data_IF_425053263634
#
_entry.id   IF_425053263634
#
_cell.length_a   1.000
_cell.length_b   1.000
_cell.length_c   1.000
_cell.angle_alpha   90.00
_cell.angle_beta   90.00
_cell.angle_gamma   90.00
#
_symmetry.space_group_name_H-M   'P 1'
#
loop_
_entity.id
_entity.type
_entity.pdbx_description
1 polymer ?
#
# COMPACT_ATOMS: atom_id res chain seq x y z
N UNK A 1 0.07 -3.87 -25.67
CA UNK A 1 -0.69 -4.43 -24.17
C UNK A 1 -0.78 -5.44 -23.77
N UNK A 2 -0.22 -5.29 -22.51
CA UNK A 2 -0.56 -6.75 -21.50
C UNK A 2 -0.75 -6.81 -19.78
N UNK A 3 -1.70 -7.57 -19.88
CA UNK A 3 -2.13 -7.59 -18.18
C UNK A 3 -2.08 -9.06 -17.44
N UNK A 4 -1.48 -9.09 -16.44
CA UNK A 4 -1.90 -10.21 -15.51
C UNK A 4 -3.23 -11.08 -15.99
N UNK A 5 -3.35 -12.77 -15.57
CA UNK A 5 -4.60 -13.52 -16.44
C UNK A 5 -5.99 -13.06 -15.18
N UNK A 6 -5.39 -12.71 -13.88
CA UNK A 6 -6.61 -12.38 -13.36
C UNK A 6 -6.50 -11.03 -12.20
N UNK A 7 -6.48 -10.07 -12.45
CA UNK A 7 -6.67 -8.77 -12.03
C UNK A 7 -7.13 -8.88 -10.94
N UNK A 8 -6.39 -8.53 -9.56
CA UNK A 8 -7.50 -8.19 -8.20
C UNK A 8 -8.35 -7.07 -8.16
N UNK A 9 -8.98 -7.76 -7.41
CA UNK A 9 -10.73 -6.93 -7.22
C UNK A 9 -9.70 -5.35 -7.04
N UNK A 10 -10.35 -4.26 -7.43
CA UNK A 10 -9.76 -3.06 -6.60
C UNK A 10 -10.97 -2.75 -5.28
N UNK A 11 -9.84 -2.56 -4.19
CA UNK A 11 -10.60 -2.43 -3.04
C UNK A 11 -10.19 -1.15 -2.68
N UNK A 12 -11.02 0.10 -2.38
CA UNK A 12 -10.91 1.03 -1.97
C UNK A 12 -10.56 1.67 -0.67
N UNK A 13 -9.56 3.00 -0.05
CA UNK A 13 -8.97 2.54 1.29
C UNK A 13 -10.16 3.12 1.79
N UNK A 14 -10.06 2.68 3.54
CA UNK A 14 -11.11 3.22 4.52
C UNK A 14 -11.24 4.29 5.38
N UNK A 15 -9.94 4.83 5.08
CA UNK A 15 -9.54 6.11 5.49
C UNK A 15 -9.04 7.47 4.49
N UNK A 16 -8.79 8.72 4.94
CA UNK A 16 -8.11 9.15 4.20
C UNK A 16 -6.56 8.83 3.83
N UNK A 17 -5.84 7.76 4.92
CA UNK A 17 -4.44 7.79 4.93
C UNK A 17 -3.97 6.27 4.48
N UNK A 18 -4.88 5.33 3.99
CA UNK A 18 -4.36 3.70 4.09
C UNK A 18 -4.77 3.61 2.98
N UNK A 19 -3.95 3.99 1.76
CA UNK A 19 -3.72 3.69 0.36
C UNK A 19 -2.82 2.60 0.83
N UNK A 20 -1.77 2.34 1.39
CA UNK A 20 -1.37 1.38 1.44
C UNK A 20 -1.73 0.07 1.97
N UNK A 21 -2.42 0.18 2.67
CA UNK A 21 -3.39 -0.58 3.45
C UNK A 21 -4.02 -1.23 2.18
N UNK A 22 -4.79 -0.83 1.76
CA UNK A 22 -5.76 -1.08 0.61
C UNK A 22 -5.13 -1.99 -0.39
N UNK A 23 -3.98 -1.06 -0.95
CA UNK A 23 -2.99 -1.69 -1.78
C UNK A 23 -2.11 -3.31 -1.69
N UNK A 24 -1.80 -3.25 -0.12
CA UNK A 24 -1.70 -4.55 0.44
C UNK A 24 -2.90 -5.91 0.65
N UNK A 25 -4.54 -5.37 0.91
CA UNK A 25 -5.02 -6.11 0.70
C UNK A 25 -5.33 -7.19 -0.76
N UNK A 26 -5.23 -5.85 -1.68
CA UNK A 26 -5.43 -6.49 -3.27
C UNK A 26 -3.99 -7.53 -3.35
N UNK A 27 -2.93 -7.32 -3.05
CA UNK A 27 -1.78 -7.59 -3.08
C UNK A 27 -1.68 -9.34 -2.40
N UNK A 28 -2.45 -9.49 -1.28
CA UNK A 28 -2.94 -10.14 -0.75
C UNK A 28 -3.27 -11.59 -1.27
N UNK A 29 -4.83 -10.73 -1.37
CA UNK A 29 -5.71 -11.63 -2.30
C UNK A 29 -5.16 -11.84 -3.62
N UNK A 30 -4.51 -11.46 -4.71
CA UNK A 30 -3.59 -12.03 -5.67
C UNK A 30 -2.46 -12.93 -5.24
N UNK A 31 -1.67 -12.92 -4.60
CA UNK A 31 -0.74 -14.15 -4.07
C UNK A 31 -1.51 -14.90 -2.84
N UNK A 32 -2.59 -15.58 -2.91
CA UNK A 32 -3.34 -16.31 -1.77
C UNK A 32 -2.82 -15.79 -0.41
N UNK A 33 -2.02 -15.04 0.20
CA UNK A 33 -1.84 -14.15 1.45
C UNK A 33 -3.09 -14.80 2.48
N UNK A 34 -2.82 -15.06 3.99
CA UNK A 34 -3.70 -14.90 4.75
C UNK A 34 -4.11 -13.56 4.50
N UNK A 35 -5.97 -13.21 4.54
CA UNK A 35 -6.86 -12.33 4.64
C UNK A 35 -6.43 -11.58 6.18
N UNK A 36 -6.58 -10.60 5.64
CA UNK A 36 -6.15 -8.91 6.60
C UNK A 36 -7.30 -8.15 6.37
N UNK A 37 -7.71 -7.17 7.08
CA UNK A 37 -8.01 -6.16 7.30
C UNK A 37 -7.69 -4.72 7.21
N UNK A 38 -8.21 -3.82 6.42
CA UNK A 38 -6.94 -2.36 6.45
C UNK A 38 -6.52 -2.40 7.77
N UNK A 39 -7.39 -2.24 8.88
CA UNK A 39 -6.90 -1.97 10.21
C UNK A 39 -5.85 -2.89 10.63
N UNK A 40 -5.98 -3.75 10.65
CA UNK A 40 -4.59 -5.10 10.84
C UNK A 40 -3.30 -5.17 10.23
N UNK A 41 -3.53 -4.80 8.84
CA UNK A 41 -2.38 -3.80 8.46
C UNK A 41 -1.65 -2.76 8.79
N UNK A 42 -2.72 -1.76 8.77
CA UNK A 42 -2.12 -0.50 8.87
C UNK A 42 -1.82 -0.59 10.42
N UNK A 43 -2.12 -1.30 11.42
CA UNK A 43 -1.66 -1.56 12.86
C UNK A 43 -0.36 -1.84 12.53
N UNK A 44 -0.44 -3.12 12.32
CA UNK A 44 1.33 -4.42 11.86
C UNK A 44 1.75 -3.24 11.25
N UNK A 45 2.00 -2.29 10.26
CA UNK A 45 2.93 -1.35 9.60
C UNK A 45 3.15 -0.18 10.03
N UNK A 46 1.80 0.16 11.22
CA UNK A 46 2.35 1.29 11.77
C UNK A 46 3.39 0.78 13.09
N UNK A 47 2.70 0.07 13.81
CA UNK A 47 4.23 -0.62 14.79
C UNK A 47 5.69 -0.88 14.16
N UNK A 48 5.70 -1.93 12.97
CA UNK A 48 6.90 -1.61 12.28
C UNK A 48 7.73 -0.26 12.12
N UNK A 49 7.48 0.82 11.60
CA UNK A 49 7.42 1.75 11.84
C UNK A 49 7.50 2.53 12.81
N UNK A 50 7.19 2.48 14.31
CA UNK A 50 7.37 2.91 15.44
C UNK A 50 8.70 2.15 15.85
N UNK A 51 9.14 1.17 15.29
CA UNK A 51 10.79 0.26 16.28
C UNK A 51 11.35 1.17 15.60
N UNK A 52 10.92 2.09 13.70
CA UNK A 52 12.65 2.62 13.46
C UNK A 52 12.36 4.26 13.28
N UNK A 53 11.42 4.78 13.45
CA UNK A 53 10.84 6.44 13.69
C UNK A 53 10.99 6.66 15.07
N UNK A 54 11.80 7.08 15.75
CA UNK A 54 11.74 7.92 17.04
C UNK A 54 10.54 8.45 17.57
N UNK A 55 9.87 9.30 16.55
CA UNK A 55 9.12 10.51 17.10
C UNK A 55 7.64 9.35 16.79
N UNK A 56 7.54 8.36 16.10
CA UNK A 56 6.49 7.85 16.06
C UNK A 56 6.64 6.73 17.21
N UNK A 57 7.30 6.02 17.85
CA UNK A 57 7.97 5.04 18.64
C UNK A 57 7.25 5.83 19.65
N UNK A 58 7.83 7.17 20.22
CA UNK A 58 7.62 7.82 21.65
C UNK A 58 5.96 7.75 21.66
N UNK A 59 4.77 8.03 20.57
CA UNK A 59 3.72 8.67 20.17
C UNK A 59 3.31 7.26 20.37
N UNK A 60 3.67 6.05 20.42
CA UNK A 60 3.01 4.80 19.97
C UNK A 60 3.10 4.19 21.56
N UNK A 61 4.30 4.00 22.34
CA UNK A 61 4.64 3.66 23.70
C UNK A 61 3.54 4.55 24.28
N UNK A 62 3.35 6.00 24.13
CA UNK A 62 2.24 7.05 25.03
C UNK A 62 0.94 6.60 24.73
N UNK A 63 0.42 6.45 23.47
CA UNK A 63 -1.25 5.50 22.97
C UNK A 63 -1.10 4.02 23.74
N UNK A 64 -0.17 3.48 23.94
CA UNK A 64 -0.04 1.79 24.54
C UNK A 64 -0.43 2.02 26.09
N UNK A 65 0.33 2.72 26.69
CA UNK A 65 0.41 3.37 27.96
C UNK A 65 -0.74 4.21 28.45
N UNK A 66 -1.69 4.84 27.64
CA UNK A 66 -2.96 5.32 27.79
C UNK A 66 -4.16 4.45 27.37
N UNK A 67 -4.14 3.61 26.78
CA UNK A 67 -5.25 2.47 26.45
C UNK A 67 -5.13 1.60 27.32
N UNK A 68 -4.21 0.85 27.98
CA UNK A 68 -4.03 0.46 29.06
C UNK A 68 -4.75 1.09 30.46
N UNK A 69 -4.18 2.25 31.02
CA UNK A 69 -4.48 2.82 31.99
C UNK A 69 -6.13 3.28 31.76
N UNK A 70 -6.86 3.28 30.25
CA UNK A 70 -8.30 3.44 30.44
C UNK A 70 -8.93 2.05 30.26
N UNK A 71 -8.14 1.33 30.70
CA UNK A 71 -8.94 -0.60 29.90
C UNK A 71 -9.70 0.16 28.48
N UNK A 72 -9.17 0.71 27.45
CA UNK A 72 -9.48 1.11 26.13
C UNK A 72 -8.85 0.38 25.08
N UNK A 73 -10.03 -0.88 24.47
CA UNK A 73 -9.50 -1.81 23.76
C UNK A 73 -9.65 -1.20 21.97
N UNK A 74 -8.82 -1.46 21.42
CA UNK A 74 -8.96 -0.81 19.50
C UNK A 74 -10.29 -1.34 18.88
N UNK A 75 -10.95 -2.38 19.10
CA UNK A 75 -11.99 -2.64 18.47
C UNK A 75 -12.27 -3.02 16.89
N UNK A 76 -10.83 -3.47 16.61
CA UNK A 76 -10.69 -3.74 15.24
C UNK A 76 -10.64 -2.09 14.47
N UNK A 77 -10.21 -1.11 14.89
CA UNK A 77 -10.02 0.35 14.77
C UNK A 77 -10.89 1.20 15.13
N UNK A 78 -12.18 0.66 15.19
CA UNK A 78 -13.54 1.27 15.59
C UNK A 78 -13.55 1.96 16.76
N UNK A 79 -12.97 1.93 17.71
CA UNK A 79 -13.08 2.52 18.94
C UNK A 79 -12.81 3.81 18.99
N UNK A 80 -12.82 5.34 19.14
CA UNK A 80 -12.61 6.47 18.93
C UNK A 80 -11.62 6.76 20.10
N UNK A 81 -11.84 5.89 21.52
CA UNK A 81 -11.61 6.62 22.67
C UNK A 81 -10.23 5.70 23.13
N UNK A 82 -9.72 4.51 21.41
CA UNK A 82 -7.95 3.90 21.52
C UNK A 82 -7.39 4.91 21.29
N UNK A 83 -6.42 5.34 21.83
CA UNK A 83 -5.02 5.74 21.25
C UNK A 83 -4.57 5.52 20.26
N UNK A 84 -4.58 4.03 20.46
CA UNK A 84 -3.69 3.25 19.35
C UNK A 84 -4.73 2.96 18.57
N UNK A 85 -5.86 3.41 18.25
CA UNK A 85 -6.72 3.08 17.33
C UNK A 85 -6.50 4.13 16.37
N UNK A 86 -6.56 5.54 17.35
CA UNK A 86 -6.54 6.87 16.47
C UNK A 86 -4.91 7.83 15.70
N UNK A 87 -4.02 6.95 16.90
CA UNK A 87 -2.54 6.66 16.35
C UNK A 87 -2.83 6.33 14.80
N UNK A 88 -3.18 4.85 14.96
CA UNK A 88 -2.97 4.21 13.24
C UNK A 88 -3.93 4.50 12.47
N UNK A 89 -5.51 5.21 12.75
CA UNK A 89 -6.14 5.93 11.79
C UNK A 89 -5.56 7.16 10.89
N UNK A 90 -4.45 7.87 11.69
CA UNK A 90 -4.08 8.85 11.00
C UNK A 90 -2.50 8.27 9.91
N UNK A 91 -2.15 6.96 10.47
CA UNK A 91 -0.61 6.61 9.88
C UNK A 91 -0.74 7.20 8.25
N UNK A 92 0.35 7.27 7.63
CA UNK A 92 0.34 7.14 6.38
C UNK A 92 1.34 6.99 5.93
N UNK A 93 2.48 6.60 4.87
CA UNK A 93 3.43 6.04 4.56
C UNK A 93 4.04 4.89 5.11
N UNK A 94 2.96 3.85 5.41
CA UNK A 94 3.43 2.62 6.41
C UNK A 94 3.62 1.49 5.43
N UNK A 95 3.57 1.21 4.23
CA UNK A 95 3.85 -0.11 3.35
C UNK A 95 5.01 -1.10 3.76
N UNK A 96 4.20 -1.82 4.52
CA UNK A 96 5.77 -2.88 5.53
C UNK A 96 5.57 -3.98 4.07
N UNK A 97 6.23 -3.75 2.96
CA UNK A 97 6.41 -4.88 2.03
C UNK A 97 6.99 -6.04 2.50
N UNK A 98 8.24 -6.00 3.92
CA UNK A 98 9.04 -7.04 4.16
C UNK A 98 7.32 -8.18 4.53
N UNK A 99 6.88 -7.68 5.70
CA UNK A 99 6.13 -8.29 5.91
C UNK A 99 5.64 -9.35 5.05
N UNK A 100 5.24 -9.05 3.67
CA UNK A 100 4.48 -10.06 2.76
C UNK A 100 5.35 -10.50 1.63
N UNK A 101 6.75 -10.40 1.68
CA UNK A 101 7.86 -11.21 1.16
C UNK A 101 7.72 -10.04 0.27
N UNK A 102 8.01 -8.55 -0.10
CA UNK A 102 8.03 -7.72 -0.98
C UNK A 102 9.49 -7.58 -0.77
N UNK A 103 9.69 -6.62 -2.03
CA UNK A 103 11.39 -6.05 -2.19
C UNK A 103 11.05 -4.53 -2.88
N UNK A 104 11.75 -3.88 -2.12
CA UNK A 104 12.17 -2.58 -3.53
C UNK A 104 13.17 -2.41 -4.45
N UNK A 105 12.56 -1.98 -5.30
CA UNK A 105 13.29 -1.38 -6.69
C UNK A 105 13.42 -0.32 -6.87
N UNK A 106 14.76 0.17 -6.35
CA UNK A 106 15.36 2.09 -6.25
C UNK A 106 15.35 2.40 -7.79
N UNK A 107 15.23 1.49 -8.54
CA UNK A 107 15.65 2.37 -9.77
C UNK A 107 15.03 1.53 -10.62
N UNK A 108 13.13 1.63 -10.57
CA UNK A 108 12.46 0.81 -11.73
C UNK A 108 12.72 1.31 -13.16
N UNK A 109 13.06 0.34 -13.53
CA UNK A 109 12.73 0.16 -15.34
C UNK A 109 11.75 -0.06 -16.25
N UNK A 110 11.73 -0.54 -17.44
CA UNK A 110 10.76 -0.69 -17.98
C UNK A 110 10.81 -2.36 -18.23
N UNK A 111 12.16 -3.05 -18.36
CA UNK A 111 12.30 -4.08 -17.79
C UNK A 111 11.84 -4.59 -16.86
N UNK A 112 11.93 -4.64 -15.67
CA UNK A 112 11.16 -4.65 -14.46
C UNK A 112 9.68 -4.48 -14.28
N UNK A 113 9.04 -3.97 -15.45
CA UNK A 113 7.71 -4.02 -14.88
C UNK A 113 7.26 -4.92 -15.81
N UNK A 114 7.68 -5.15 -16.84
CA UNK A 114 7.21 -6.17 -18.50
C UNK A 114 7.98 -7.58 -17.32
N UNK A 115 8.71 -7.84 -17.02
CA UNK A 115 9.30 -8.94 -16.14
C UNK A 115 8.11 -9.53 -14.98
N UNK A 116 7.42 -8.84 -13.90
CA UNK A 116 6.76 -8.82 -13.54
C UNK A 116 5.21 -9.14 -14.28
N UNK A 117 4.88 -7.83 -14.85
CA UNK A 117 3.77 -8.67 -15.62
C UNK A 117 3.84 -9.48 -16.45
N UNK A 118 4.75 -9.96 -17.35
CA UNK A 118 4.63 -11.10 -17.98
C UNK A 118 5.15 -12.54 -17.63
N UNK A 119 4.96 -12.51 -16.10
CA UNK A 119 5.20 -13.61 -15.58
C UNK A 119 3.91 -13.45 -14.39
N UNK A 120 3.12 -13.06 -14.88
CA UNK A 120 1.40 -12.90 -14.18
C UNK A 120 1.99 -12.68 -12.74
N UNK A 121 2.65 -11.88 -12.73
CA UNK A 121 2.69 -10.77 -10.98
C UNK A 121 2.54 -9.31 -10.78
N UNK A 122 1.51 -9.37 -10.07
CA UNK A 122 1.18 -7.88 -9.62
C UNK A 122 2.06 -7.16 -8.69
N UNK A 123 2.54 -5.79 -9.03
CA UNK A 123 3.18 -5.26 -7.75
C UNK A 123 2.72 -3.77 -7.70
N UNK A 124 3.45 -3.33 -6.59
CA UNK A 124 3.04 -2.00 -5.61
C UNK A 124 3.86 -0.90 -6.33
N UNK A 125 3.50 0.37 -7.20
CA UNK A 125 3.92 1.66 -7.43
C UNK A 125 3.61 2.56 -6.41
N UNK A 126 4.01 3.71 -6.15
CA UNK A 126 3.48 4.98 -5.02
C UNK A 126 4.51 6.00 -4.71
N UNK A 127 4.40 6.76 -4.03
CA UNK A 127 5.80 7.45 -3.29
C UNK A 127 5.45 7.43 -2.11
N UNK A 128 5.48 8.67 -1.26
CA UNK A 128 4.99 8.94 -0.08
C UNK A 128 3.63 9.26 0.60
N UNK A 129 3.40 9.59 -0.78
CA UNK A 129 1.92 10.10 -0.15
C UNK A 129 0.86 9.25 -0.96
N UNK A 130 0.98 8.14 -1.59
CA UNK A 130 0.12 7.96 -2.54
C UNK A 130 0.06 6.01 -3.12
N UNK A 131 -0.17 5.48 -2.90
CA UNK A 131 0.24 3.71 -3.47
C UNK A 131 -0.66 3.17 -4.46
N UNK A 132 -0.38 2.39 -5.17
CA UNK A 132 -1.46 2.25 -6.57
C UNK A 132 -0.89 0.28 -6.80
N UNK A 133 -1.45 -0.34 -6.57
CA UNK A 133 -1.10 -2.31 -7.15
C UNK A 133 -1.19 -1.67 -8.89
N UNK A 134 0.02 -1.87 -9.69
CA UNK A 134 0.23 -2.19 -11.01
C UNK A 134 -0.75 -4.19 -11.44
N UNK A 135 -1.43 -4.14 -12.62
CA UNK A 135 -1.61 -5.31 -12.68
C UNK A 135 -1.41 -5.38 -14.58
N UNK A 136 -1.23 -4.33 -15.24
CA UNK A 136 -0.77 -4.47 -16.52
C UNK A 136 0.09 -3.40 -17.10
N UNK A 137 0.65 -3.11 -18.20
CA UNK A 137 0.93 -2.18 -19.12
C UNK A 137 0.81 -2.19 -20.86
N UNK A 138 1.07 -0.26 -21.18
CA UNK A 138 0.97 -0.74 -22.30
C UNK A 138 2.36 0.49 -22.97
N UNK A 139 2.50 0.03 -24.29
CA UNK A 139 3.35 0.45 -24.62
C UNK A 139 3.29 0.74 -26.13
N UNK A 140 2.92 2.20 -26.84
CA UNK A 140 2.56 2.63 -27.49
C UNK A 140 3.02 3.85 -28.25
N UNK A 141 2.98 4.23 -29.08
CA UNK A 141 3.88 5.53 -29.64
C UNK A 141 3.53 6.91 -28.85
N UNK A 142 2.25 7.02 -28.32
CA UNK A 142 2.35 7.75 -27.23
C UNK A 142 2.94 7.39 -25.73
N UNK A 143 3.87 6.49 -25.60
CA UNK A 143 4.92 6.33 -24.04
C UNK A 143 4.67 4.72 -23.83
N UNK A 144 4.65 5.07 -22.38
CA UNK A 144 4.76 3.96 -21.96
C UNK A 144 3.63 4.13 -20.34
N UNK A 145 2.69 3.11 -20.36
CA UNK A 145 1.66 3.25 -19.09
C UNK A 145 2.06 1.83 -18.69
N UNK A 146 1.14 2.41 -17.50
CA UNK A 146 0.98 1.28 -16.36
C UNK A 146 -0.42 0.87 -16.22
N UNK A 147 -1.15 -0.24 -16.13
CA UNK A 147 -2.32 -0.29 -15.65
C UNK A 147 -2.39 -0.86 -14.24
N UNK A 148 -3.41 0.60 -13.82
CA UNK A 148 -3.11 0.67 -11.74
C UNK A 148 -4.49 0.77 -11.28
N UNK A 149 -5.00 0.05 -10.18
CA UNK A 149 -5.98 -0.04 -9.36
C UNK A 149 -5.64 1.15 -8.25
N UNK A 150 -6.14 2.21 -8.27
CA UNK A 150 -5.87 3.30 -7.29
C UNK A 150 -6.98 3.30 -6.24
N UNK A 151 -6.34 2.90 -4.89
CA UNK A 151 -7.08 2.62 -3.80
C UNK A 151 -8.17 3.89 -3.19
N UNK A 152 -7.58 5.22 -4.24
CA UNK A 152 -8.33 6.22 -4.28
C UNK A 152 -10.53 5.90 -4.18
N UNK A 153 -11.47 6.80 -2.96
CA UNK A 153 -12.73 6.01 -3.80
C UNK A 153 -12.95 6.52 -5.02
N UNK A 154 -14.15 5.69 -4.82
CA UNK A 154 -14.95 6.13 -6.20
C UNK A 154 -15.12 7.77 -6.47
N UNK A 155 -15.12 8.58 -7.38
CA UNK A 155 -15.40 9.48 -7.28
C UNK A 155 -14.37 10.54 -7.20
N UNK A 156 -13.18 10.24 -6.29
CA UNK A 156 -11.94 10.97 -6.23
C UNK A 156 -10.62 10.33 -6.79
N UNK A 157 -10.61 9.05 -7.29
CA UNK A 157 -9.64 8.63 -7.80
C UNK A 157 -9.51 7.36 -7.88
N UNK A 158 -10.67 6.72 -7.67
CA UNK A 158 -11.01 5.38 -8.01
C UNK A 158 -10.83 4.56 -8.97
N UNK A 159 -11.07 5.78 -9.86
CA UNK A 159 -11.05 5.38 -11.42
C UNK A 159 -9.93 5.53 -12.01
N UNK A 160 -9.05 5.71 -11.57
CA UNK A 160 -7.67 5.96 -12.24
C UNK A 160 -7.31 4.82 -12.61
N UNK A 161 -7.38 4.49 -14.15
CA UNK A 161 -6.79 3.16 -14.38
C UNK A 161 -5.09 3.18 -15.42
N UNK A 162 -4.65 4.07 -15.43
CA UNK A 162 -3.52 4.37 -16.29
C UNK A 162 -2.79 5.33 -15.22
N UNK A 163 -1.28 4.77 -15.22
CA UNK A 163 -0.53 5.84 -14.58
C UNK A 163 1.04 6.10 -15.46
N UNK A 164 1.42 6.75 -15.93
CA UNK A 164 2.94 6.89 -16.96
C UNK A 164 3.97 6.68 -16.46
N UNK A 165 5.04 5.72 -17.15
CA UNK A 165 6.35 5.51 -16.60
C UNK A 165 7.10 6.64 -16.10
N UNK A 166 6.90 7.44 -17.30
CA UNK A 166 7.79 8.66 -17.31
C UNK A 166 7.55 9.22 -16.10
N UNK A 167 6.21 9.55 -15.26
CA UNK A 167 5.68 10.58 -14.47
C UNK A 167 5.72 9.93 -13.18
N UNK A 168 6.13 8.54 -13.16
CA UNK A 168 6.01 7.61 -11.51
C UNK A 168 7.56 7.64 -11.25
N UNK A 169 8.58 8.00 -12.80
CA UNK A 169 10.09 8.20 -12.50
C UNK A 169 10.62 9.55 -11.95
N UNK A 170 9.92 9.72 -12.27
CA UNK A 170 9.75 11.74 -12.40
C UNK A 170 9.41 12.16 -10.66
N UNK A 171 8.64 11.24 -10.37
CA UNK A 171 8.02 11.59 -8.37
C UNK A 171 9.16 11.41 -7.31
N UNK A 172 9.09 12.24 -6.69
CA UNK A 172 10.15 12.71 -5.81
C UNK A 172 9.45 11.53 -4.42
N UNK A 173 10.42 10.42 -3.95
CA UNK A 173 10.20 9.13 -3.60
C UNK A 173 9.41 8.28 -4.03
N UNK A 174 9.55 8.46 -5.04
CA UNK A 174 8.57 6.98 -5.81
C UNK A 174 9.24 5.95 -5.27
N UNK A 175 8.29 5.15 -4.96
CA UNK A 175 8.32 3.78 -4.49
C UNK A 175 7.99 2.41 -5.98
N UNK A 176 8.59 1.42 -6.11
CA UNK A 176 8.37 -0.11 -6.46
C UNK A 176 8.66 -1.04 -5.59
N UNK A 177 7.19 -1.97 -5.31
CA UNK A 177 7.75 -2.94 -4.56
C UNK A 177 7.00 -3.88 -5.66
N UNK A 178 8.02 -5.01 -5.64
CA UNK A 178 7.33 -6.43 -5.97
C UNK A 178 7.68 -7.42 -5.31
N UNK A 179 6.84 -8.86 -5.46
CA UNK A 179 6.41 -9.77 -5.01
C UNK A 179 6.57 -11.15 -5.33
N UNK A 180 7.34 -12.07 -4.43
CA UNK A 180 7.67 -13.45 -5.63
C UNK A 180 9.05 -13.22 -5.64
N UNK A 181 9.93 -14.02 -5.37
CA UNK A 181 11.12 -14.24 -6.08
C UNK A 181 11.53 -15.84 -6.44
#
# INVERSE_FOLDING_TARGET
>A
MRTVSDPPTLVAQKTSSWCFAAAEVMVRAYYGLPKLTQYEIARASTEALSKVQFGLGERWELAMALDRSLGATEDGGENPNSHIANLVRGQWHSFNHEAIGGRFIANVSWANVQEEIDNDRVFVVGSDIHYYVVFGYTEESGGKWLYVLDPWPAGKGGEKSALSFAVLKATDGHACIVFGG
#
